data_IF_363963705641
#
_entry.id   IF_363963705641
#
_cell.length_a   1.000
_cell.length_b   1.000
_cell.length_c   1.000
_cell.angle_alpha   90.00
_cell.angle_beta   90.00
_cell.angle_gamma   90.00
#
_symmetry.space_group_name_H-M   'P 1'
#
loop_
_entity.id
_entity.type
_entity.pdbx_description
1 polymer ?
#
# COMPACT_ATOMS: atom_id res chain seq x y z
N UNK A 1 -23.03 43.89 53.11
CA UNK A 1 -23.85 43.47 52.05
C UNK A 1 -23.43 44.66 50.73
N UNK A 2 -22.45 44.56 49.85
CA UNK A 2 -22.58 43.15 48.76
C UNK A 2 -21.23 43.11 48.38
N UNK A 3 -21.11 41.80 48.36
CA UNK A 3 -20.02 41.43 47.70
C UNK A 3 -20.13 41.25 46.71
N UNK A 4 -19.63 41.82 45.49
CA UNK A 4 -20.15 41.70 43.49
C UNK A 4 -19.47 40.08 43.73
N UNK A 5 -20.37 38.96 42.68
CA UNK A 5 -19.37 37.93 42.35
C UNK A 5 -18.33 38.14 41.41
N UNK A 6 -17.40 38.03 41.75
CA UNK A 6 -16.29 37.52 40.45
C UNK A 6 -16.78 36.79 39.68
N UNK A 7 -17.57 36.77 38.45
CA UNK A 7 -17.81 35.97 37.75
C UNK A 7 -16.44 35.80 36.93
N UNK A 8 -16.27 34.46 37.28
CA UNK A 8 -14.94 33.64 36.72
C UNK A 8 -15.78 33.87 34.77
N UNK A 9 -15.28 34.11 34.26
CA UNK A 9 -14.72 33.70 32.55
C UNK A 9 -14.14 32.62 32.83
N UNK A 10 -15.43 31.42 33.21
CA UNK A 10 -15.11 29.60 32.74
C UNK A 10 -14.92 30.39 30.96
N UNK A 11 -13.80 30.25 30.71
CA UNK A 11 -13.40 30.66 29.15
C UNK A 11 -13.84 29.21 28.73
N UNK A 12 -14.58 28.96 27.71
CA UNK A 12 -14.92 27.81 27.30
C UNK A 12 -14.36 27.12 26.04
N UNK A 13 -12.79 26.89 26.50
CA UNK A 13 -11.92 26.41 25.60
C UNK A 13 -12.93 24.85 25.43
N UNK A 14 -14.28 24.70 25.10
CA UNK A 14 -14.79 23.37 25.38
C UNK A 14 -15.18 22.64 23.83
N UNK A 15 -14.46 21.67 23.75
CA UNK A 15 -14.23 20.59 22.81
C UNK A 15 -13.11 20.87 21.32
N UNK A 16 -12.69 21.29 21.45
CA UNK A 16 -11.99 21.64 20.34
C UNK A 16 -10.67 20.72 20.70
N UNK A 17 -10.02 19.63 20.09
CA UNK A 17 -8.79 19.02 20.51
C UNK A 17 -7.60 19.65 19.98
N UNK A 18 -6.76 19.78 21.00
CA UNK A 18 -5.38 20.56 20.94
C UNK A 18 -4.77 20.54 19.59
N UNK A 19 -4.49 21.72 18.74
CA UNK A 19 -3.58 21.45 17.48
C UNK A 19 -2.64 20.68 17.27
N UNK A 20 -1.84 19.93 18.22
CA UNK A 20 -0.57 18.98 18.58
C UNK A 20 -1.57 17.66 18.20
N UNK A 21 -2.77 17.40 18.40
CA UNK A 21 -3.48 16.28 18.29
C UNK A 21 -3.28 15.88 16.75
N UNK A 22 -4.13 17.20 16.27
CA UNK A 22 -4.02 16.71 14.31
C UNK A 22 -2.27 16.32 14.15
N UNK A 23 -1.18 16.40 14.29
CA UNK A 23 0.06 16.58 14.08
C UNK A 23 -0.17 15.04 14.61
N UNK A 24 -0.26 14.33 16.11
CA UNK A 24 -0.07 12.78 16.23
C UNK A 24 -1.20 11.96 14.89
N UNK A 25 -2.39 12.45 15.16
CA UNK A 25 -3.21 11.38 14.38
C UNK A 25 -2.84 11.53 13.09
N UNK A 26 -2.25 12.37 12.34
CA UNK A 26 -1.10 12.30 11.16
C UNK A 26 -0.38 10.75 10.60
N UNK A 27 0.22 10.71 11.44
CA UNK A 27 1.34 9.55 12.38
C UNK A 27 0.85 8.08 12.53
N UNK A 28 -0.36 8.31 13.18
CA UNK A 28 -1.19 7.23 13.68
C UNK A 28 -1.26 5.96 12.71
N UNK A 29 -0.70 4.41 12.76
CA UNK A 29 -1.30 3.59 11.66
C UNK A 29 -3.03 3.30 11.50
N UNK A 30 -3.08 3.45 10.31
CA UNK A 30 -5.00 3.11 9.97
C UNK A 30 -5.76 2.16 11.64
N UNK A 31 -5.28 1.79 12.07
CA UNK A 31 -5.81 0.88 13.03
C UNK A 31 -6.25 1.64 14.22
N UNK A 32 -5.35 2.37 14.63
CA UNK A 32 -5.25 3.18 15.72
C UNK A 32 -5.94 4.55 15.48
N UNK A 33 -5.76 4.91 14.32
CA UNK A 33 -6.81 6.01 13.95
C UNK A 33 -8.04 5.96 13.28
N UNK A 34 -8.39 5.12 13.33
CA UNK A 34 -9.86 4.45 13.22
C UNK A 34 -10.42 4.32 14.65
N UNK A 35 -9.31 3.68 15.63
CA UNK A 35 -10.33 3.77 16.79
C UNK A 35 -10.26 4.92 17.69
N UNK A 36 -9.38 5.93 17.39
CA UNK A 36 -9.54 7.22 17.96
C UNK A 36 -10.55 8.16 17.76
N UNK A 37 -10.75 7.57 15.82
CA UNK A 37 -12.27 8.59 16.04
C UNK A 37 -13.23 7.74 16.82
N UNK A 38 -13.57 6.61 17.35
CA UNK A 38 -14.40 5.90 18.45
C UNK A 38 -14.43 6.30 19.72
N UNK A 39 -13.66 7.12 19.92
CA UNK A 39 -13.83 7.55 22.09
C UNK A 39 -14.14 8.70 22.47
N UNK A 40 -14.01 9.63 21.99
CA UNK A 40 -15.33 10.60 21.89
C UNK A 40 -14.90 11.34 20.81
N UNK A 41 -16.14 12.42 20.50
CA UNK A 41 -16.87 13.32 19.82
C UNK A 41 -16.03 14.26 18.94
N UNK A 42 -15.04 14.70 20.11
CA UNK A 42 -14.13 15.75 19.63
C UNK A 42 -12.69 15.09 18.79
N UNK A 43 -12.63 14.06 18.96
CA UNK A 43 -11.42 13.09 17.81
C UNK A 43 -11.66 12.39 17.16
N UNK A 44 -13.37 12.29 17.09
CA UNK A 44 -13.76 12.09 15.95
C UNK A 44 -13.65 13.29 14.61
N UNK A 45 -14.35 14.21 15.21
CA UNK A 45 -14.44 15.79 14.15
C UNK A 45 -12.85 16.12 13.80
N UNK A 46 -12.10 16.00 14.71
CA UNK A 46 -10.43 15.88 14.64
C UNK A 46 -10.21 14.72 13.53
N UNK A 47 -10.19 14.01 13.17
CA UNK A 47 -10.04 12.76 12.36
C UNK A 47 -11.03 12.94 10.90
N UNK A 48 -12.36 13.61 11.03
CA UNK A 48 -13.37 13.68 9.89
C UNK A 48 -12.49 14.82 9.04
N UNK A 49 -12.02 15.79 9.87
CA UNK A 49 -11.77 17.48 9.53
C UNK A 49 -10.83 17.19 8.51
N UNK A 50 -9.75 16.35 9.24
CA UNK A 50 -8.49 16.62 8.63
C UNK A 50 -8.22 15.50 7.54
N UNK A 51 -7.50 16.13 6.23
CA UNK A 51 -7.18 15.25 5.27
C UNK A 51 -5.92 14.73 5.65
N UNK A 52 -4.85 15.13 6.17
CA UNK A 52 -3.53 14.63 5.68
C UNK A 52 -3.28 13.19 6.59
N UNK A 53 -4.19 12.76 7.74
CA UNK A 53 -3.96 11.26 8.02
C UNK A 53 -4.63 10.40 6.80
N UNK A 54 -5.14 11.01 5.57
CA UNK A 54 -5.60 9.73 4.67
C UNK A 54 -5.59 9.88 3.05
N UNK A 55 -3.85 10.86 3.74
CA UNK A 55 -2.91 10.77 2.50
C UNK A 55 -2.49 9.70 1.74
N UNK A 56 -1.98 8.89 2.83
CA UNK A 56 -0.99 7.42 2.68
C UNK A 56 -2.38 6.13 3.66
N UNK A 57 -2.78 5.63 3.40
CA UNK A 57 -3.90 4.74 3.31
C UNK A 57 -2.61 3.48 3.57
N UNK A 58 -2.60 2.53 4.60
CA UNK A 58 -1.99 1.46 4.64
C UNK A 58 -2.71 0.84 5.42
N UNK A 59 -3.41 -0.47 4.95
CA UNK A 59 -3.92 -1.58 5.47
C UNK A 59 -3.02 -3.33 5.67
N UNK A 60 -3.22 -3.66 6.84
CA UNK A 60 -2.31 -4.39 6.78
C UNK A 60 -3.10 -5.41 8.16
N UNK A 61 -2.68 -6.32 8.44
CA UNK A 61 -2.94 -7.05 9.57
C UNK A 61 -3.35 -6.16 10.83
N UNK A 62 -4.26 -6.71 11.87
CA UNK A 62 -5.75 -7.30 11.31
C UNK A 62 -6.90 -6.81 9.99
N UNK A 63 -6.53 -5.85 10.14
CA UNK A 63 -7.65 -5.01 9.32
C UNK A 63 -7.97 -5.56 7.63
N UNK A 64 -7.08 -6.36 7.25
CA UNK A 64 -7.26 -6.85 5.89
C UNK A 64 -8.17 -8.00 5.84
N UNK A 65 -8.56 -8.89 6.76
CA UNK A 65 -9.53 -9.84 7.17
C UNK A 65 -11.31 -9.41 6.82
N UNK A 66 -10.98 -8.02 7.42
CA UNK A 66 -12.70 -7.52 7.76
C UNK A 66 -12.43 -6.68 6.67
N UNK A 67 -11.48 -6.07 6.02
CA UNK A 67 -11.63 -5.28 4.71
C UNK A 67 -12.72 -5.64 3.55
N UNK A 68 -13.47 -4.99 3.26
CA UNK A 68 -14.46 -5.20 1.54
C UNK A 68 -14.47 -3.65 0.89
N UNK A 69 -14.99 -4.06 -0.29
CA UNK A 69 -14.51 -3.00 -1.15
C UNK A 69 -15.48 -1.53 -0.68
N UNK A 70 -16.54 -1.88 -0.14
CA UNK A 70 -17.04 -0.69 0.73
C UNK A 70 -16.17 -0.34 1.76
N UNK A 71 -16.07 -0.60 2.91
CA UNK A 71 -14.85 -0.21 3.81
C UNK A 71 -13.70 0.36 3.22
N UNK A 72 -13.39 0.27 1.97
CA UNK A 72 -12.35 0.72 1.51
C UNK A 72 -12.49 1.93 0.83
N UNK A 73 -13.36 1.93 0.50
CA UNK A 73 -14.25 3.23 -0.17
C UNK A 73 -14.65 4.37 0.62
N UNK A 74 -15.18 3.46 1.77
CA UNK A 74 -15.75 4.47 2.90
C UNK A 74 -14.25 5.55 3.58
N UNK A 75 -13.20 4.77 3.58
CA UNK A 75 -11.96 4.84 3.97
C UNK A 75 -11.31 5.99 2.99
N UNK A 76 -11.10 5.35 1.70
CA UNK A 76 -10.75 5.84 0.63
C UNK A 76 -11.31 7.23 0.73
N UNK A 77 -12.21 7.64 0.62
CA UNK A 77 -12.89 9.22 0.16
C UNK A 77 -13.18 9.93 1.65
N UNK A 78 -12.25 9.54 2.71
CA UNK A 78 -11.86 10.57 3.65
C UNK A 78 -10.45 11.60 2.69
N UNK A 79 -9.88 10.77 2.17
CA UNK A 79 -8.62 11.47 1.56
C UNK A 79 -9.54 12.82 0.37
N UNK A 80 -10.28 12.65 -0.12
CA UNK A 80 -11.01 13.86 -0.98
C UNK A 80 -10.60 14.27 -2.33
N UNK A 81 -9.89 12.97 -2.96
CA UNK A 81 -9.01 13.00 -4.57
C UNK A 81 -8.06 12.67 -4.08
N UNK A 82 -7.75 13.27 -2.61
CA UNK A 82 -5.76 13.34 -2.90
C UNK A 82 -4.97 12.47 -2.39
N UNK A 83 -5.37 11.36 -2.31
CA UNK A 83 -5.11 10.07 -1.75
C UNK A 83 -3.33 9.65 -2.69
N UNK A 84 -2.66 10.06 -2.29
CA UNK A 84 -1.20 9.72 -2.38
C UNK A 84 -0.43 8.30 -2.67
N UNK A 85 -0.71 7.30 -1.96
CA UNK A 85 -0.24 6.09 -1.43
C UNK A 85 -1.54 5.48 -0.83
N UNK A 86 -1.91 3.94 -1.17
CA UNK A 86 -3.07 3.05 -1.25
C UNK A 86 -1.88 1.61 -0.78
N UNK A 87 -1.81 0.97 0.36
CA UNK A 87 -0.93 0.04 0.32
C UNK A 87 -2.14 -1.16 0.96
N UNK A 88 -2.35 -1.77 0.71
CA UNK A 88 -3.26 -3.48 0.75
C UNK A 88 -2.59 -4.78 0.67
N UNK A 89 -2.15 -4.87 2.27
CA UNK A 89 -1.75 -6.05 2.27
C UNK A 89 -2.13 -7.26 2.85
N UNK A 90 -2.15 -8.33 1.95
CA UNK A 90 -3.03 -9.88 1.48
C UNK A 90 -4.91 -9.15 2.00
N UNK A 91 -5.03 -8.72 1.22
CA UNK A 91 -6.64 -7.84 1.29
C UNK A 91 -7.45 -8.85 0.41
N UNK A 92 -7.90 -9.85 0.78
CA UNK A 92 -8.00 -11.09 -0.10
C UNK A 92 -9.41 -10.97 -0.84
N UNK A 93 -10.36 -10.11 -0.06
CA UNK A 93 -11.75 -9.73 -0.31
C UNK A 93 -12.09 -8.52 -0.75
N UNK A 94 -10.91 -7.58 -0.99
CA UNK A 94 -10.75 -6.61 -2.25
C UNK A 94 -10.91 -6.68 -3.82
N UNK A 95 -12.02 -6.70 -4.27
CA UNK A 95 -12.04 -6.52 -5.89
C UNK A 95 -11.78 -5.79 -6.89
N UNK A 96 -11.82 -6.47 -8.12
CA UNK A 96 -11.22 -5.28 -9.16
C UNK A 96 -12.16 -3.72 -9.26
N UNK A 97 -13.06 -4.33 -9.06
CA UNK A 97 -14.38 -2.87 -8.90
C UNK A 97 -14.04 -1.79 -7.83
N UNK A 98 -14.22 -2.87 -6.08
CA UNK A 98 -13.62 -1.57 -5.65
C UNK A 98 -12.29 -1.45 -5.49
N UNK A 99 -11.16 -1.64 -6.22
CA UNK A 99 -10.25 -0.85 -6.76
C UNK A 99 -10.19 0.37 -7.71
N UNK A 100 -11.16 -0.29 -8.49
CA UNK A 100 -11.42 0.72 -9.46
C UNK A 100 -12.19 2.06 -8.74
N UNK A 101 -13.01 2.06 -7.80
CA UNK A 101 -14.07 2.57 -7.24
C UNK A 101 -13.04 3.32 -6.81
N UNK A 102 -11.89 3.18 -6.06
CA UNK A 102 -10.85 4.12 -4.88
C UNK A 102 -10.29 4.65 -6.06
N UNK A 103 -9.73 4.37 -7.07
CA UNK A 103 -9.12 5.09 -7.95
C UNK A 103 -9.80 6.32 -8.71
N UNK A 104 -10.99 6.02 -8.93
CA UNK A 104 -11.83 6.75 -9.98
C UNK A 104 -12.18 8.07 -8.75
N UNK A 105 -12.47 7.98 -7.68
CA UNK A 105 -11.93 9.08 -6.59
C UNK A 105 -10.99 9.78 -6.51
N UNK A 106 -9.82 9.34 -6.73
CA UNK A 106 -8.11 9.70 -5.78
C UNK A 106 -7.37 9.48 -7.10
N UNK A 107 -7.62 10.28 -8.34
CA UNK A 107 -6.65 10.04 -9.47
C UNK A 107 -5.41 10.31 -9.44
N UNK A 108 -4.86 10.85 -8.46
CA UNK A 108 -3.53 11.53 -7.65
C UNK A 108 -2.54 10.08 -7.07
N UNK A 109 -2.89 8.98 -7.35
CA UNK A 109 -2.39 7.82 -6.24
C UNK A 109 -1.08 7.56 -7.38
N UNK A 110 -0.38 8.11 -6.44
CA UNK A 110 1.32 7.78 -6.96
C UNK A 110 2.07 6.58 -7.03
N UNK A 111 1.54 5.95 -5.46
CA UNK A 111 2.02 4.77 -4.81
C UNK A 111 1.04 3.68 -4.53
N UNK A 112 0.70 2.41 -5.29
CA UNK A 112 -0.20 1.24 -5.52
C UNK A 112 0.57 0.04 -5.25
N UNK A 113 0.26 -0.46 -4.09
CA UNK A 113 0.38 -1.64 -3.53
C UNK A 113 -0.31 -2.30 -2.75
N UNK A 114 -0.54 -3.81 -3.93
CA UNK A 114 -1.33 -4.64 -3.18
C UNK A 114 -1.20 -6.34 -3.26
N UNK A 115 0.06 -6.23 -2.71
CA UNK A 115 0.38 -7.86 -2.33
C UNK A 115 -0.56 -8.53 -1.87
N UNK A 116 -0.28 -9.90 -2.59
CA UNK A 116 -1.03 -10.94 -2.08
C UNK A 116 -2.30 -10.77 -1.93
N UNK A 117 -3.46 -9.42 -2.82
CA UNK A 117 -4.35 -9.23 -2.84
C UNK A 117 -5.31 -10.59 -3.41
N UNK A 118 -5.65 -11.38 -3.74
CA UNK A 118 -6.17 -12.47 -4.50
C UNK A 118 -7.41 -12.61 -4.74
N UNK A 119 -8.37 -11.57 -4.58
CA UNK A 119 -9.14 -11.13 -5.34
C UNK A 119 -8.99 -10.11 -6.09
N UNK A 120 -7.83 -9.61 -6.31
CA UNK A 120 -7.83 -9.01 -7.97
C UNK A 120 -7.50 -9.84 -8.67
N UNK A 121 -7.71 -9.33 -10.08
CA UNK A 121 -7.02 -9.67 -11.76
C UNK A 121 -5.96 -9.15 -11.94
N UNK A 122 -5.65 -10.01 -13.44
CA UNK A 122 -4.32 -8.91 -13.83
C UNK A 122 -4.91 -8.26 -14.65
N UNK A 123 -6.14 -7.84 -14.95
CA UNK A 123 -6.60 -7.20 -15.82
C UNK A 123 -7.04 -6.19 -15.28
N UNK A 124 -7.57 -6.73 -13.76
CA UNK A 124 -8.21 -5.28 -13.12
C UNK A 124 -7.03 -4.44 -12.10
N UNK A 125 -5.57 -4.92 -12.49
CA UNK A 125 -4.32 -4.24 -12.20
C UNK A 125 -4.29 -3.70 -13.85
N UNK A 126 -4.21 -4.09 -14.66
CA UNK A 126 -3.87 -3.37 -16.03
C UNK A 126 -4.94 -1.93 -16.28
N UNK A 127 -6.49 -2.28 -15.62
CA UNK A 127 -7.35 -1.04 -15.80
C UNK A 127 -6.90 -0.16 -14.59
N UNK A 128 -6.46 -0.57 -13.23
CA UNK A 128 -6.22 0.17 -12.64
C UNK A 128 -4.43 0.97 -12.90
N UNK A 129 -4.00 0.68 -13.59
CA UNK A 129 -2.63 1.07 -14.21
C UNK A 129 -3.02 2.29 -14.94
N UNK A 130 -3.47 2.00 -16.11
CA UNK A 130 -4.01 2.61 -17.28
C UNK A 130 -4.54 3.47 -16.90
N UNK A 131 -6.01 4.05 -15.94
CA UNK A 131 -6.44 4.94 -14.94
C UNK A 131 -5.95 6.07 -14.44
N UNK A 132 -5.03 5.64 -13.86
CA UNK A 132 -3.90 6.36 -13.14
C UNK A 132 -2.33 6.62 -14.05
N UNK A 133 -2.17 6.04 -14.95
CA UNK A 133 -1.29 7.04 -16.10
C UNK A 133 -1.79 8.25 -16.80
N UNK A 134 -3.45 7.58 -17.34
CA UNK A 134 -3.95 9.02 -17.75
C UNK A 134 -3.94 10.25 -17.59
N UNK A 135 -4.40 10.41 -15.81
CA UNK A 135 -4.51 11.37 -15.23
C UNK A 135 -3.10 12.07 -14.89
N UNK A 136 -2.12 12.48 -15.87
CA UNK A 136 -1.08 13.20 -15.68
C UNK A 136 0.08 13.00 -14.71
N UNK A 137 -0.73 12.45 -13.82
CA UNK A 137 0.18 11.93 -12.16
C UNK A 137 1.24 10.71 -12.76
N UNK A 138 2.28 10.89 -12.50
CA UNK A 138 3.33 9.43 -12.97
C UNK A 138 2.85 8.69 -11.41
N UNK A 139 2.86 7.22 -12.15
CA UNK A 139 2.82 6.24 -10.83
C UNK A 139 4.23 5.98 -10.48
N UNK A 140 4.80 6.19 -9.41
CA UNK A 140 6.35 5.94 -9.05
C UNK A 140 6.56 4.70 -8.59
N UNK A 141 5.42 3.80 -7.88
CA UNK A 141 5.46 2.47 -7.44
C UNK A 141 4.44 1.92 -7.03
N UNK A 142 4.42 0.75 -7.61
CA UNK A 142 3.42 -0.35 -7.88
C UNK A 142 4.03 -2.06 -7.40
N UNK A 143 3.30 -2.39 -6.05
CA UNK A 143 3.77 -3.91 -5.84
C UNK A 143 2.25 -4.48 -6.24
N UNK A 144 2.57 -5.27 -7.12
CA UNK A 144 1.44 -6.79 -7.89
C UNK A 144 2.06 -7.68 -7.18
N UNK A 145 2.90 -8.13 -6.06
CA UNK A 145 3.20 -9.90 -5.75
C UNK A 145 2.14 -10.49 -5.45
N UNK A 146 1.97 -11.63 -5.36
CA UNK A 146 0.99 -12.08 -5.37
C UNK A 146 -0.32 -12.39 -5.90
N UNK A 147 -0.25 -11.24 -6.67
CA UNK A 147 -1.54 -11.55 -7.36
C UNK A 147 -1.57 -13.07 -8.86
N UNK A 148 -2.92 -13.65 -8.49
CA UNK A 148 -2.75 -14.83 -8.98
C UNK A 148 -2.63 -14.64 -10.62
N UNK A 149 -2.06 -15.85 -11.36
CA UNK A 149 -2.19 -15.93 -13.09
C UNK A 149 -1.86 -15.06 -13.83
N UNK A 150 -0.97 -13.98 -12.83
CA UNK A 150 -0.07 -12.97 -13.95
C UNK A 150 1.05 -13.28 -14.46
N UNK A 151 0.86 -13.52 -16.07
CA UNK A 151 1.52 -13.32 -17.23
C UNK A 151 2.50 -12.41 -17.78
N UNK A 152 3.13 -13.03 -18.85
CA UNK A 152 3.79 -12.28 -19.50
C UNK A 152 3.62 -11.06 -20.23
N UNK A 153 2.07 -11.23 -21.11
CA UNK A 153 1.73 -10.56 -21.48
C UNK A 153 0.85 -9.51 -20.80
N UNK A 154 0.64 -10.21 -19.60
CA UNK A 154 -0.54 -8.77 -18.42
C UNK A 154 1.00 -7.53 -17.68
N UNK A 155 2.36 -8.23 -17.89
CA UNK A 155 3.11 -7.44 -17.52
C UNK A 155 3.88 -6.56 -18.24
N UNK A 156 3.67 -6.83 -19.58
CA UNK A 156 3.92 -5.75 -20.80
C UNK A 156 3.06 -5.15 -21.27
N UNK A 157 1.78 -5.55 -20.64
CA UNK A 157 0.70 -4.49 -20.95
C UNK A 157 0.95 -2.95 -19.52
N UNK A 158 1.09 -3.57 -18.37
CA UNK A 158 1.40 -2.82 -17.05
C UNK A 158 2.81 -1.71 -17.80
N UNK A 159 3.66 -2.32 -17.86
CA UNK A 159 4.99 -1.85 -18.70
C UNK A 159 4.85 -0.74 -19.59
N UNK A 160 4.31 -1.13 -20.21
CA UNK A 160 3.25 -0.02 -21.51
C UNK A 160 2.73 0.91 -21.05
N UNK A 161 1.81 0.74 -19.87
CA UNK A 161 1.99 2.09 -19.89
C UNK A 161 2.36 2.94 -18.35
N UNK A 162 2.83 2.25 -17.79
CA UNK A 162 4.19 2.82 -16.98
C UNK A 162 5.02 3.91 -17.79
N UNK A 163 5.37 3.14 -19.30
CA UNK A 163 6.08 3.88 -19.68
C UNK A 163 5.91 5.50 -21.19
N UNK A 164 4.46 5.46 -20.80
CA UNK A 164 4.02 6.35 -21.54
C UNK A 164 4.03 8.08 -20.93
N UNK A 165 5.08 7.94 -19.99
CA UNK A 165 5.39 9.52 -19.92
C UNK A 165 6.76 9.32 -20.14
N UNK A 166 7.26 10.28 -20.92
CA UNK A 166 8.93 10.36 -20.78
C UNK A 166 9.22 10.90 -19.52
N UNK A 167 9.73 10.20 -18.69
CA UNK A 167 10.85 10.57 -17.81
C UNK A 167 12.49 9.72 -17.96
N UNK A 168 13.82 10.76 -18.66
CA UNK A 168 15.11 10.75 -19.08
C UNK A 168 15.24 9.11 -18.27
N UNK A 169 15.23 9.06 -19.90
CA UNK A 169 16.64 7.60 -20.19
C UNK A 169 18.03 8.25 -19.49
N UNK A 170 18.13 8.28 -18.24
CA UNK A 170 19.51 8.12 -17.39
C UNK A 170 19.89 6.43 -18.19
N UNK A 171 20.47 6.52 -18.99
CA UNK A 171 21.13 5.31 -19.78
C UNK A 171 21.33 4.04 -18.18
N UNK A 172 20.72 3.11 -18.80
CA UNK A 172 20.70 2.42 -17.79
C UNK A 172 21.65 1.14 -18.01
N UNK A 173 22.67 0.85 -17.46
CA UNK A 173 23.40 0.04 -17.92
C UNK A 173 23.15 -1.36 -17.77
N UNK A 174 23.20 -2.67 -18.92
CA UNK A 174 22.29 -3.91 -18.58
C UNK A 174 21.74 -4.03 -17.10
N UNK A 175 20.28 -4.08 -17.32
CA UNK A 175 19.53 -3.95 -16.41
C UNK A 175 19.67 -6.06 -15.65
N UNK A 176 20.18 -5.57 -14.71
CA UNK A 176 20.97 -6.72 -14.01
C UNK A 176 19.42 -7.24 -13.09
N UNK A 177 18.98 -8.44 -13.08
CA UNK A 177 17.45 -8.86 -12.20
C UNK A 177 17.26 -8.39 -11.06
N UNK A 178 16.39 -7.36 -10.74
CA UNK A 178 16.07 -7.12 -9.15
C UNK A 178 16.07 -8.68 -8.16
N UNK A 179 16.86 -8.97 -7.33
CA UNK A 179 17.20 -9.96 -6.55
C UNK A 179 17.23 -9.76 -5.17
N UNK A 180 16.13 -10.02 -4.44
CA UNK A 180 15.46 -9.81 -3.13
C UNK A 180 16.70 -10.91 -2.27
N UNK A 181 17.05 -10.34 -0.75
CA UNK A 181 17.96 -11.33 0.10
C UNK A 181 17.56 -12.01 1.14
N UNK A 182 16.08 -11.24 1.42
CA UNK A 182 15.20 -11.98 2.52
C UNK A 182 13.43 -12.09 2.82
N UNK A 183 12.77 -12.79 2.65
CA UNK A 183 11.59 -13.47 2.85
C UNK A 183 10.87 -12.43 4.17
N UNK A 184 12.04 -12.46 5.67
CA UNK A 184 11.38 -11.75 6.28
C UNK A 184 11.18 -9.97 6.77
N UNK A 185 11.94 -9.44 5.86
CA UNK A 185 11.33 -8.05 6.04
C UNK A 185 10.76 -7.38 4.51
N UNK A 186 9.94 -7.54 4.65
CA UNK A 186 9.07 -7.04 3.49
C UNK A 186 8.42 -5.68 4.08
N UNK A 187 9.53 -5.39 4.11
CA UNK A 187 9.59 -3.69 4.54
C UNK A 187 9.10 -2.76 3.40
N UNK A 188 7.60 -2.12 3.38
CA UNK A 188 6.95 -0.95 2.07
C UNK A 188 8.19 -0.07 2.28
N UNK A 189 8.73 0.19 3.08
CA UNK A 189 10.06 1.35 2.94
C UNK A 189 11.57 0.97 1.97
N UNK A 190 11.55 0.11 1.69
CA UNK A 190 12.91 -0.01 1.19
C UNK A 190 12.97 0.17 -0.30
N UNK A 191 11.56 0.46 -1.36
CA UNK A 191 11.78 0.31 -2.89
C UNK A 191 12.01 1.25 -3.63
N UNK A 192 12.30 2.50 -3.22
CA UNK A 192 12.72 3.58 -3.63
C UNK A 192 14.44 3.64 -4.24
N UNK A 193 15.64 2.33 -4.03
CA UNK A 193 16.76 2.69 -3.98
C UNK A 193 16.97 1.78 -5.36
N UNK A 194 15.95 1.56 -5.77
CA UNK A 194 16.30 1.20 -7.57
C UNK A 194 15.97 1.36 -8.62
N UNK A 195 14.94 2.61 -8.22
CA UNK A 195 14.63 3.46 -9.10
C UNK A 195 13.32 2.25 -10.42
N UNK A 196 13.06 1.69 -10.36
CA UNK A 196 11.95 0.49 -10.46
C UNK A 196 10.30 0.62 -10.07
N UNK A 197 9.74 0.89 -10.70
CA UNK A 197 8.25 1.22 -11.02
C UNK A 197 7.24 0.02 -10.58
N UNK A 198 7.98 -0.89 -10.57
CA UNK A 198 7.10 -2.34 -10.50
C UNK A 198 8.01 -3.87 -9.77
N UNK A 199 7.60 -4.46 -8.53
CA UNK A 199 8.45 -5.11 -8.15
C UNK A 199 8.64 -6.93 -8.46
N UNK A 200 7.85 -6.92 -9.80
CA UNK A 200 7.75 -7.89 -10.50
C UNK A 200 8.34 -8.30 -11.95
N UNK A 201 9.05 -9.29 -12.13
CA UNK A 201 9.95 -9.33 -12.90
C UNK A 201 9.29 -11.00 -14.07
N UNK A 202 9.86 -11.13 -15.00
CA UNK A 202 9.87 -12.68 -15.62
C UNK A 202 11.12 -13.36 -15.59
N UNK A 203 10.42 -14.74 -14.90
CA UNK A 203 11.87 -15.33 -14.49
C UNK A 203 12.76 -16.12 -15.65
N UNK A 204 14.01 -15.79 -15.73
CA UNK A 204 14.48 -15.96 -17.59
C UNK A 204 14.98 -17.29 -17.26
N UNK A 205 14.55 -18.76 -15.96
CA UNK A 205 14.48 -20.07 -15.95
C UNK A 205 13.18 -20.83 -15.84
N UNK A 206 11.60 -20.05 -15.47
CA UNK A 206 10.82 -21.04 -15.81
C UNK A 206 9.54 -19.72 -16.98
N UNK A 207 10.15 -18.80 -16.89
CA UNK A 207 9.16 -17.58 -17.50
C UNK A 207 7.84 -16.81 -17.19
N UNK A 208 7.86 -17.26 -15.64
CA UNK A 208 7.03 -16.93 -14.73
C UNK A 208 7.10 -15.51 -14.47
N UNK A 209 5.56 -14.60 -14.05
CA UNK A 209 6.06 -13.31 -13.96
C UNK A 209 5.97 -13.94 -11.67
N UNK A 210 7.66 -12.96 -11.15
CA UNK A 210 7.82 -13.29 -9.79
C UNK A 210 8.59 -12.44 -9.44
N UNK A 211 8.40 -11.88 -8.25
CA UNK A 211 9.26 -11.31 -7.08
C UNK A 211 10.52 -12.69 -7.30
N UNK A 212 11.97 -12.00 -7.90
CA UNK A 212 12.91 -12.92 -8.15
C UNK A 212 14.05 -12.48 -6.53
N UNK A 213 13.83 -13.72 -6.18
CA UNK A 213 15.04 -13.85 -4.94
C UNK A 213 16.52 -13.31 -5.60
N UNK A 214 17.51 -13.16 -4.87
CA UNK A 214 19.08 -13.53 -5.07
C UNK A 214 19.12 -14.85 -4.71
N UNK A 215 19.18 -15.62 -5.05
CA UNK A 215 19.32 -17.49 -5.16
C UNK A 215 20.35 -17.11 -4.03
N UNK A 216 20.09 -17.68 -2.84
CA UNK A 216 20.85 -17.25 -1.39
C UNK A 216 22.01 -18.23 -1.82
N UNK A 217 23.30 -17.85 -2.24
CA UNK A 217 24.70 -18.81 -2.28
C UNK A 217 25.23 -18.65 -3.71
N UNK A 218 26.18 -17.55 -3.15
CA UNK A 218 27.87 -18.09 -4.36
C UNK A 218 28.37 -19.15 -3.89
N UNK A 219 27.66 -20.19 -3.80
CA UNK A 219 28.23 -21.24 -3.69
C UNK A 219 26.94 -22.62 -4.15
N UNK A 220 28.11 -23.31 -4.78
CA UNK A 220 27.19 -24.64 -5.29
C UNK A 220 26.39 -24.83 -6.53
N UNK A 221 27.30 -24.94 -7.41
CA UNK A 221 26.66 -25.90 -9.04
C UNK A 221 25.74 -26.78 -8.70
N UNK A 222 24.60 -27.10 -8.96
CA UNK A 222 24.02 -27.78 -9.36
C UNK A 222 23.10 -28.08 -8.02
N UNK A 223 22.06 -27.32 -8.12
CA UNK A 223 20.52 -27.99 -7.35
C UNK A 223 19.38 -27.00 -7.26
N UNK A 224 18.27 -27.85 -7.71
CA UNK A 224 16.88 -27.00 -7.87
C UNK A 224 16.54 -27.84 -6.69
N UNK A 225 15.67 -26.57 -5.95
CA UNK A 225 14.47 -26.88 -5.52
C UNK A 225 13.61 -25.26 -4.85
N UNK A 226 12.61 -24.98 -5.48
CA UNK A 226 11.84 -24.23 -4.91
C UNK A 226 10.40 -24.78 -4.89
N UNK A 227 9.58 -25.30 -3.72
CA UNK A 227 8.47 -26.22 -3.91
C UNK A 227 7.71 -24.99 -3.71
N UNK A 228 6.63 -25.12 -4.82
CA UNK A 228 5.12 -24.08 -4.95
C UNK A 228 4.28 -24.47 -4.09
N UNK A 229 4.35 -24.90 -2.64
CA UNK A 229 3.47 -25.11 -1.83
C UNK A 229 3.10 -24.85 -0.56
N UNK A 230 2.37 -23.56 -0.50
CA UNK A 230 2.13 -23.04 0.82
C UNK A 230 1.97 -24.18 1.84
N UNK A 231 2.78 -25.47 2.62
CA UNK A 231 2.21 -26.19 3.57
C UNK A 231 3.56 -26.88 4.18
N UNK A 232 4.98 -26.06 4.13
CA UNK A 232 5.50 -26.41 5.88
C UNK A 232 6.13 -25.14 6.24
N UNK A 233 5.24 -25.04 7.57
CA UNK A 233 5.90 -24.38 8.62
C UNK A 233 5.91 -25.76 9.35
N UNK A 234 7.34 -26.19 9.43
CA UNK A 234 7.75 -26.85 10.43
C UNK A 234 8.81 -25.81 11.23
N UNK A 235 8.35 -25.73 12.21
CA UNK A 235 9.30 -25.48 13.70
C UNK A 235 10.58 -26.37 13.64
N UNK A 236 11.42 -25.68 13.53
CA UNK A 236 13.01 -26.44 13.97
C UNK A 236 12.88 -25.84 15.25
N UNK A 237 12.22 -26.93 16.32
CA UNK A 237 12.76 -26.51 17.76
C UNK A 237 14.17 -27.15 17.70
N UNK A 238 15.01 -26.29 18.93
CA UNK A 238 16.47 -26.36 19.20
C UNK A 238 16.67 -27.56 20.11
N UNK A 239 17.57 -28.42 19.55
CA UNK A 239 18.73 -29.59 20.19
C UNK A 239 19.75 -29.08 20.34
N UNK A 240 19.85 -27.93 21.13
CA UNK A 240 20.94 -27.83 22.14
C UNK A 240 21.04 -27.93 23.65
#
# INVERSE_FOLDING_TARGET
MELAPLSHEESSSSGLPHDALFIVLAYLPLFELLSMSRVCRSLQEAVENDVLPWLNIIVEKPLNFRLSDEILMKIASKANGRLKTLTLMFCAKITDDGLQRVIDHNPHISKLHIPGCTGLTPNGVITAVQKLSDCQHSLKSLQVNGIANMKKEHLERIQYYLQTKPKLQLVQPRRQPLLYHNYRKFQAYRWEEHGRVIDVEICPKCNEVRVLFDCPRRIAKGAIRFNNQLSDVRVLRSEV
#
